data_IF_448047039890
#
_entry.id   IF_448047039890
#
_cell.length_a   1.000
_cell.length_b   1.000
_cell.length_c   1.000
_cell.angle_alpha   90.00
_cell.angle_beta   90.00
_cell.angle_gamma   90.00
#
_symmetry.space_group_name_H-M   'P 1'
#
loop_
_entity.id
_entity.type
_entity.pdbx_description
1 polymer ?
#
# COMPACT_ATOMS: atom_id res chain seq x y z
N UNK A 1 -6.49 -9.35 -8.04
CA UNK A 1 -5.34 -10.07 -7.24
C UNK A 1 -5.04 -8.29 -5.84
N UNK A 2 -5.46 -9.11 -4.34
CA UNK A 2 -5.32 -8.29 -3.35
C UNK A 2 -3.77 -8.79 -3.11
N UNK A 3 -2.71 -7.88 -3.52
CA UNK A 3 -1.43 -7.64 -3.32
C UNK A 3 -1.10 -7.42 -1.17
N UNK A 4 -0.64 -8.52 -0.96
CA UNK A 4 -0.45 -8.25 0.53
C UNK A 4 1.16 -8.22 0.96
N UNK A 5 1.77 -6.71 1.22
CA UNK A 5 2.55 -6.27 1.55
C UNK A 5 3.08 -6.72 3.17
N UNK A 6 4.39 -6.40 3.52
CA UNK A 6 5.05 -7.18 4.57
C UNK A 6 4.11 -5.90 6.53
N UNK A 7 4.26 -4.86 5.34
CA UNK A 7 3.40 -3.94 6.07
C UNK A 7 1.73 -4.18 6.83
N UNK A 8 1.08 -4.68 5.52
CA UNK A 8 0.13 -4.86 5.79
C UNK A 8 -0.54 -5.82 6.67
N UNK A 9 0.70 -7.02 6.68
CA UNK A 9 0.83 -8.28 7.83
C UNK A 9 1.11 -7.87 9.13
N UNK A 10 2.19 -6.77 9.30
CA UNK A 10 2.71 -5.61 10.71
C UNK A 10 1.21 -5.41 10.73
N UNK A 11 -0.06 -4.52 10.10
CA UNK A 11 -0.79 -3.74 10.99
C UNK A 11 -1.67 -4.77 11.49
N UNK A 12 -1.90 -5.64 10.48
CA UNK A 12 -3.23 -6.66 10.73
C UNK A 12 -2.94 -7.47 12.28
N UNK A 13 -1.44 -8.05 12.45
CA UNK A 13 -0.96 -8.14 13.83
C UNK A 13 -1.18 -7.19 15.01
N UNK A 14 -0.55 -5.96 14.36
CA UNK A 14 -0.67 -4.50 15.74
C UNK A 14 -2.02 -4.75 15.98
N UNK A 15 -2.96 -4.41 15.19
CA UNK A 15 -4.52 -4.53 15.40
C UNK A 15 -5.23 -5.56 16.15
N UNK A 16 -4.99 -6.76 15.76
CA UNK A 16 -5.19 -8.33 16.30
C UNK A 16 -5.05 -7.76 17.78
N UNK A 17 -3.46 -7.51 18.28
CA UNK A 17 -3.12 -7.28 19.69
C UNK A 17 -4.07 -6.03 20.11
N UNK A 18 -4.29 -5.03 19.17
CA UNK A 18 -5.17 -3.35 20.28
C UNK A 18 -6.26 -4.64 20.63
N UNK A 19 -7.07 -5.12 19.51
CA UNK A 19 -8.12 -5.72 20.06
C UNK A 19 -8.35 -6.62 21.42
N UNK A 20 -7.49 -7.32 21.12
CA UNK A 20 -6.96 -8.28 22.18
C UNK A 20 -6.90 -7.21 24.01
N UNK A 21 -6.40 -6.28 24.08
CA UNK A 21 -5.80 -5.57 25.16
C UNK A 21 -6.80 -4.42 25.55
N UNK A 22 -7.79 -4.22 24.39
CA UNK A 22 -8.55 -3.33 25.08
C UNK A 22 -8.55 -2.08 24.05
N UNK A 23 -7.89 -2.03 23.00
CA UNK A 23 -7.80 -0.98 22.01
C UNK A 23 -6.62 -0.66 21.80
N UNK A 24 -6.16 0.62 20.16
CA UNK A 24 -4.76 0.86 19.75
C UNK A 24 -4.44 2.08 21.11
N UNK A 25 -5.38 2.48 22.06
CA UNK A 25 -4.26 2.91 23.36
C UNK A 25 -3.48 2.37 24.19
N UNK A 26 -3.90 1.14 24.37
CA UNK A 26 -3.22 0.30 24.99
C UNK A 26 -2.06 -0.34 24.53
N UNK A 27 -1.67 -0.47 23.37
CA UNK A 27 -0.29 -0.91 22.70
C UNK A 27 0.75 0.23 23.27
N UNK A 28 1.82 -0.27 23.43
CA UNK A 28 3.18 0.22 23.90
C UNK A 28 3.84 0.83 23.12
N UNK A 29 4.42 2.28 23.74
CA UNK A 29 5.37 3.36 22.78
C UNK A 29 5.46 2.76 21.31
N UNK A 30 6.54 1.66 21.23
CA UNK A 30 6.95 1.23 20.58
C UNK A 30 6.52 0.37 19.55
N UNK A 31 5.42 -0.47 19.77
CA UNK A 31 4.15 -0.69 18.73
C UNK A 31 3.38 0.03 18.18
N UNK A 32 2.98 1.37 18.77
CA UNK A 32 2.50 2.80 18.47
C UNK A 32 3.55 3.38 17.51
N UNK A 33 4.71 3.18 17.50
CA UNK A 33 5.50 3.90 16.27
C UNK A 33 5.26 2.93 15.25
N UNK A 34 5.75 1.39 15.63
CA UNK A 34 5.54 -0.04 14.71
C UNK A 34 4.45 0.61 13.57
N UNK A 35 3.13 0.97 14.32
CA UNK A 35 1.69 1.00 13.89
C UNK A 35 2.08 2.11 12.77
N UNK A 36 2.75 3.32 13.43
CA UNK A 36 2.62 4.91 12.57
C UNK A 36 3.48 4.57 11.15
N UNK A 37 4.99 3.82 11.72
CA UNK A 37 5.27 3.68 10.06
C UNK A 37 4.76 2.58 9.25
N UNK A 38 4.02 1.82 10.28
CA UNK A 38 3.30 0.71 8.60
C UNK A 38 2.52 1.92 7.96
N UNK A 39 1.58 2.82 8.60
CA UNK A 39 1.19 3.35 7.74
C UNK A 39 1.27 4.22 7.00
N UNK A 40 2.71 4.63 7.13
CA UNK A 40 3.39 6.01 6.32
C UNK A 40 3.66 5.10 5.10
N UNK A 41 4.04 3.76 5.23
CA UNK A 41 4.80 2.68 4.26
C UNK A 41 3.08 2.16 3.36
N UNK A 42 2.45 2.16 4.32
CA UNK A 42 0.79 1.66 3.11
C UNK A 42 -0.01 2.55 2.60
N UNK A 43 0.33 4.04 3.19
CA UNK A 43 -0.12 5.35 2.67
C UNK A 43 0.79 5.70 1.24
N UNK A 44 2.34 5.49 1.29
CA UNK A 44 3.01 5.44 0.09
C UNK A 44 2.71 4.49 -0.87
N UNK A 45 2.47 3.44 -0.33
CA UNK A 45 2.24 2.58 -1.83
C UNK A 45 0.62 3.13 -2.26
N UNK A 46 -0.01 3.28 -1.66
CA UNK A 46 -1.57 3.14 -1.71
C UNK A 46 -1.61 4.40 -2.92
N UNK A 47 -1.14 5.71 -2.43
CA UNK A 47 -0.57 6.77 -3.15
C UNK A 47 0.07 6.78 -4.52
N UNK A 48 0.97 5.90 -4.37
CA UNK A 48 2.30 5.98 -5.62
C UNK A 48 0.83 5.21 -6.69
N UNK A 49 0.22 3.81 -6.51
CA UNK A 49 -0.75 3.00 -7.46
C UNK A 49 -1.34 3.77 -7.75
N UNK A 50 -2.30 4.62 -6.90
CA UNK A 50 -3.41 4.84 -7.59
C UNK A 50 -3.21 6.05 -8.68
N UNK A 51 -2.57 6.75 -8.16
CA UNK A 51 -2.18 8.24 -9.13
C UNK A 51 -1.22 7.38 -10.41
N UNK A 52 -0.73 6.32 -10.17
CA UNK A 52 0.03 5.74 -11.53
C UNK A 52 -1.05 5.07 -12.23
N UNK A 53 -2.11 4.18 -11.85
CA UNK A 53 -3.32 3.86 -12.42
C UNK A 53 -4.21 4.78 -13.08
N UNK A 54 -4.34 6.19 -12.11
CA UNK A 54 -5.34 7.32 -13.28
C UNK A 54 -4.39 7.72 -14.05
N UNK A 55 -3.25 8.10 -14.27
CA UNK A 55 -2.33 7.99 -15.64
C UNK A 55 -2.15 7.36 -16.50
N UNK A 56 -2.24 5.94 -16.12
CA UNK A 56 -2.56 4.88 -17.17
C UNK A 56 -3.77 4.61 -17.64
N UNK A 57 -4.76 4.94 -17.00
CA UNK A 57 -6.04 5.56 -17.59
C UNK A 57 -6.03 6.54 -18.47
N UNK A 58 -6.18 7.47 -18.59
CA UNK A 58 -5.42 8.70 -19.32
C UNK A 58 -4.27 8.52 -20.42
N UNK A 59 -3.88 8.08 -20.30
CA UNK A 59 -2.88 7.03 -21.44
C UNK A 59 -3.82 6.52 -22.83
N UNK A 60 -4.35 5.01 -21.79
CA UNK A 60 -4.99 4.69 -22.73
C UNK A 60 -6.59 5.58 -23.47
N UNK A 61 -6.98 6.59 -22.54
CA UNK A 61 -8.03 7.21 -23.39
C UNK A 61 -7.74 8.02 -24.41
N UNK A 62 -5.96 8.97 -24.40
CA UNK A 62 -5.50 9.45 -25.31
C UNK A 62 -5.06 8.87 -26.70
N UNK A 63 -4.95 7.34 -26.02
CA UNK A 63 -4.79 6.44 -27.48
C UNK A 63 -3.01 5.76 -27.38
N UNK A 64 -2.36 6.49 -26.60
CA UNK A 64 -0.65 6.46 -26.44
C UNK A 64 -0.25 5.66 -25.63
N UNK A 65 -0.34 4.37 -26.54
CA UNK A 65 0.04 3.07 -26.48
C UNK A 65 1.15 2.35 -25.62
N UNK A 66 2.28 3.11 -25.98
CA UNK A 66 3.90 3.43 -25.47
C UNK A 66 3.80 4.00 -24.13
N UNK A 67 3.27 5.16 -23.53
CA UNK A 67 3.03 5.62 -22.77
C UNK A 67 2.21 4.45 -21.50
N UNK A 68 1.01 4.40 -22.09
CA UNK A 68 -0.13 3.01 -21.09
C UNK A 68 0.89 1.96 -20.93
N UNK A 69 2.02 1.33 -22.16
CA UNK A 69 2.68 0.32 -21.59
C UNK A 69 3.89 0.26 -20.57
N UNK A 70 4.67 1.58 -20.75
CA UNK A 70 5.45 1.91 -19.58
C UNK A 70 4.88 2.34 -18.66
N UNK A 71 3.35 2.57 -18.17
CA UNK A 71 3.22 2.86 -16.93
C UNK A 71 2.26 1.90 -16.21
N UNK A 72 2.03 0.63 -16.87
CA UNK A 72 1.65 -1.18 -16.71
C UNK A 72 2.85 -1.28 -16.06
N UNK A 73 3.69 -1.43 -16.81
CA UNK A 73 5.51 -1.72 -16.20
C UNK A 73 5.67 -1.31 -14.93
N UNK A 74 5.45 0.06 -14.56
CA UNK A 74 5.86 0.54 -13.43
C UNK A 74 4.99 0.48 -12.26
N UNK A 75 3.51 -0.04 -12.70
CA UNK A 75 2.60 -0.54 -11.73
C UNK A 75 2.82 -1.74 -11.50
N UNK A 76 3.15 -2.90 -12.03
CA UNK A 76 3.38 -4.62 -12.14
C UNK A 76 4.74 -5.01 -11.54
N UNK A 77 5.66 -3.63 -10.95
CA UNK A 77 6.90 -3.64 -10.46
C UNK A 77 6.62 -3.14 -9.17
N UNK A 78 5.58 -1.94 -8.82
CA UNK A 78 5.22 -2.25 -7.47
C UNK A 78 4.50 -3.27 -6.68
N UNK A 79 3.36 -3.96 -7.77
CA UNK A 79 2.41 -5.17 -7.09
C UNK A 79 3.47 -6.31 -7.00
N UNK A 80 4.60 -6.45 -7.93
CA UNK A 80 5.15 -7.58 -7.75
C UNK A 80 6.27 -7.11 -6.24
N UNK A 81 6.38 -6.30 -5.41
CA UNK A 81 6.98 -5.66 -4.23
C UNK A 81 6.01 -6.68 -3.52
N UNK A 82 4.38 -6.45 -3.79
CA UNK A 82 3.64 -6.75 -2.50
C UNK A 82 3.46 -7.93 -2.47
N UNK A 83 4.22 -9.16 -3.00
CA UNK A 83 3.76 -10.90 -2.34
C UNK A 83 4.96 -11.27 -1.53
#
# INVERSE_FOLDING_TARGET
>A
MVGIHSVHRRMAELTLKARAIGGYHMLSPLEKRELEHCLKVNFDLVSNLDSLKSVAFVAYTTGDAEWHQELCAKIEQIEAKLI
#
